data_IF_759812859950
#
_entry.id   IF_759812859950
#
_cell.length_a   1.000
_cell.length_b   1.000
_cell.length_c   1.000
_cell.angle_alpha   90.00
_cell.angle_beta   90.00
_cell.angle_gamma   90.00
#
_symmetry.space_group_name_H-M   'P 1'
#
loop_
_entity.id
_entity.type
_entity.pdbx_description
1 polymer ?
#
# COMPACT_ATOMS: atom_id res chain seq x y z
N UNK A 1 -1.55 78.29 -52.18
CA UNK A 1 0.23 77.68 -52.67
C UNK A 1 0.10 76.39 -52.21
N UNK A 2 -0.33 75.61 -53.26
CA UNK A 2 0.70 74.62 -54.47
C UNK A 2 1.62 74.43 -54.05
N UNK A 3 1.53 72.94 -54.31
CA UNK A 3 2.10 72.15 -54.79
C UNK A 3 1.69 70.22 -54.58
N UNK A 4 1.19 69.89 -55.65
CA UNK A 4 1.15 68.06 -56.13
C UNK A 4 2.52 67.65 -55.46
N UNK A 5 2.78 66.38 -55.53
CA UNK A 5 3.49 65.42 -55.58
C UNK A 5 3.19 64.00 -56.00
N UNK A 6 3.12 63.46 -56.88
CA UNK A 6 2.66 62.32 -57.57
C UNK A 6 3.22 60.98 -56.60
N UNK A 7 2.28 59.48 -56.75
CA UNK A 7 1.60 58.42 -56.58
C UNK A 7 3.13 57.83 -57.64
N UNK A 8 3.50 56.66 -56.70
CA UNK A 8 4.10 55.62 -57.43
C UNK A 8 3.69 54.13 -56.88
N UNK A 9 2.72 53.65 -57.93
CA UNK A 9 2.20 52.41 -57.32
C UNK A 9 3.82 51.58 -57.72
N UNK A 10 4.00 50.61 -56.68
CA UNK A 10 4.53 49.27 -56.45
C UNK A 10 3.86 47.77 -56.43
N UNK A 11 3.85 47.73 -57.69
CA UNK A 11 3.69 46.61 -57.85
C UNK A 11 3.99 44.87 -57.14
N UNK A 12 3.21 44.46 -55.88
CA UNK A 12 3.97 43.49 -55.49
C UNK A 12 3.21 42.07 -55.87
N UNK A 13 4.76 41.13 -56.76
CA UNK A 13 3.98 39.84 -57.30
C UNK A 13 3.92 38.94 -55.79
N UNK A 14 2.65 38.36 -55.20
CA UNK A 14 2.58 37.66 -54.46
C UNK A 14 2.79 36.24 -54.78
N UNK A 15 3.84 35.37 -54.19
CA UNK A 15 4.47 33.67 -54.77
C UNK A 15 3.70 33.46 -54.30
N UNK A 16 2.38 32.60 -54.61
CA UNK A 16 2.11 31.41 -53.51
C UNK A 16 2.66 30.45 -53.79
N UNK A 17 3.41 30.14 -52.13
CA UNK A 17 3.74 28.68 -51.88
C UNK A 17 2.85 27.86 -51.46
N UNK A 18 2.57 27.06 -51.99
CA UNK A 18 1.65 25.56 -51.87
C UNK A 18 2.39 25.27 -51.05
N UNK A 19 2.56 25.25 -49.46
CA UNK A 19 2.40 24.40 -48.28
C UNK A 19 1.57 23.06 -48.44
N UNK A 20 2.12 21.90 -49.15
CA UNK A 20 1.45 20.68 -48.38
C UNK A 20 1.22 20.62 -46.92
N UNK A 21 0.30 21.13 -45.90
CA UNK A 21 0.19 20.50 -44.61
C UNK A 21 -0.40 19.35 -44.58
N UNK A 22 0.85 18.13 -44.32
CA UNK A 22 0.42 16.86 -43.96
C UNK A 22 -0.42 16.80 -42.43
N UNK A 23 -1.32 16.52 -42.73
CA UNK A 23 -2.24 16.49 -41.41
C UNK A 23 -2.01 15.09 -40.77
N UNK A 24 -0.76 15.25 -39.62
CA UNK A 24 -0.72 14.54 -38.94
C UNK A 24 -2.12 13.82 -38.47
N UNK A 25 -2.48 13.01 -38.98
CA UNK A 25 -3.88 11.93 -38.34
C UNK A 25 -3.56 12.00 -37.13
N UNK A 26 -4.15 12.01 -35.95
CA UNK A 26 -4.58 12.27 -34.95
C UNK A 26 -5.52 10.61 -34.98
N UNK A 27 -4.17 10.04 -33.85
CA UNK A 27 -4.68 8.27 -33.72
C UNK A 27 -6.38 8.76 -33.21
N UNK A 28 -6.43 7.84 -33.59
CA UNK A 28 -8.18 7.90 -33.13
C UNK A 28 -7.88 6.94 -31.96
N UNK A 29 -7.81 7.48 -30.28
CA UNK A 29 -7.66 7.03 -29.37
C UNK A 29 -8.82 6.55 -28.52
N UNK A 30 -10.42 6.03 -29.60
CA UNK A 30 -11.47 5.15 -29.29
C UNK A 30 -11.28 4.02 -29.20
N UNK A 31 -10.27 3.35 -29.63
CA UNK A 31 -10.12 1.52 -29.31
C UNK A 31 -9.74 1.36 -28.24
N UNK A 32 -10.93 0.45 -27.29
CA UNK A 32 -10.78 0.06 -25.50
C UNK A 32 -9.61 -0.06 -25.84
N UNK A 33 -9.08 0.64 -24.16
CA UNK A 33 -7.77 -0.13 -23.98
C UNK A 33 -7.79 -1.50 -23.70
N UNK A 34 -6.42 -1.95 -24.44
CA UNK A 34 -6.19 -3.99 -24.03
C UNK A 34 -5.81 -3.98 -22.59
N UNK A 35 -6.77 -4.99 -21.96
CA UNK A 35 -6.08 -5.17 -20.43
C UNK A 35 -4.95 -6.25 -20.56
N UNK A 36 -4.13 -5.21 -20.38
CA UNK A 36 -2.21 -5.88 -20.48
C UNK A 36 -1.49 -4.84 -19.98
N UNK A 37 -0.71 -5.70 -19.01
CA UNK A 37 -0.14 -4.62 -17.79
C UNK A 37 1.39 -5.41 -17.77
N UNK A 38 2.07 -4.89 -17.36
CA UNK A 38 3.70 -5.07 -17.62
C UNK A 38 3.82 -4.83 -16.07
N UNK A 39 5.10 -5.93 -15.32
CA UNK A 39 5.26 -5.81 -13.94
C UNK A 39 6.71 -5.50 -13.84
N UNK A 40 7.21 -4.91 -13.19
CA UNK A 40 8.80 -4.39 -13.01
C UNK A 40 9.59 -4.58 -11.41
N UNK A 41 10.01 -6.18 -11.47
CA UNK A 41 10.77 -5.80 -10.35
C UNK A 41 11.64 -4.91 -10.04
N UNK A 42 11.70 -4.00 -9.01
CA UNK A 42 12.64 -3.07 -8.58
C UNK A 42 13.19 -3.28 -7.81
N UNK A 43 13.09 -4.08 -6.76
CA UNK A 43 14.18 -4.61 -5.44
C UNK A 43 13.68 -6.07 -4.98
N UNK A 44 14.64 -6.70 -4.31
CA UNK A 44 14.72 -8.12 -4.07
C UNK A 44 15.62 -8.76 -3.01
N UNK A 45 15.19 -9.57 -1.86
CA UNK A 45 16.40 -9.77 -1.18
C UNK A 45 17.35 -11.10 -2.12
N UNK A 46 16.53 -11.78 -3.31
CA UNK A 46 17.32 -12.54 -4.20
C UNK A 46 17.82 -12.12 -5.07
N UNK A 47 19.54 -12.19 -5.56
CA UNK A 47 19.65 -12.19 -6.43
C UNK A 47 19.53 -12.45 -7.88
N UNK A 48 19.53 -11.27 -8.51
CA UNK A 48 18.75 -11.35 -9.94
C UNK A 48 17.70 -11.41 -10.53
N UNK A 49 16.51 -11.57 -9.33
CA UNK A 49 15.39 -11.16 -9.71
C UNK A 49 14.71 -9.97 -9.56
N UNK A 50 15.30 -8.67 -9.21
CA UNK A 50 14.93 -7.46 -9.12
C UNK A 50 16.63 -6.75 -9.72
N UNK A 51 16.21 -5.29 -10.67
CA UNK A 51 17.35 -4.46 -10.66
C UNK A 51 17.99 -4.22 -9.41
N UNK A 52 17.87 -4.54 -8.19
CA UNK A 52 18.26 -3.86 -7.12
C UNK A 52 18.27 -5.02 -6.09
N UNK A 53 19.76 -5.61 -5.31
CA UNK A 53 19.44 -7.02 -4.37
C UNK A 53 19.50 -6.11 -3.61
N UNK A 54 18.71 -6.05 -2.11
CA UNK A 54 18.45 -5.77 -0.58
C UNK A 54 18.39 -7.07 0.13
N UNK A 55 19.32 -7.71 0.66
CA UNK A 55 19.48 -8.76 1.33
C UNK A 55 18.18 -8.68 2.53
N UNK A 56 17.75 -7.63 3.05
CA UNK A 56 17.10 -6.49 4.26
C UNK A 56 15.76 -7.17 4.10
N UNK A 57 15.33 -6.61 2.39
CA UNK A 57 13.74 -6.64 2.35
C UNK A 57 13.18 -8.57 1.80
N UNK A 58 12.81 -9.10 2.87
CA UNK A 58 12.04 -10.04 3.27
C UNK A 58 10.63 -10.05 3.61
N UNK A 59 10.27 -10.83 3.37
CA UNK A 59 8.55 -10.61 3.04
C UNK A 59 8.01 -9.14 3.51
N UNK A 60 7.89 -8.54 2.51
CA UNK A 60 7.30 -7.36 2.10
C UNK A 60 6.30 -7.18 2.41
N UNK A 61 5.59 -6.36 3.01
CA UNK A 61 4.12 -6.03 3.28
C UNK A 61 3.80 -4.82 3.20
N UNK A 62 3.53 -4.03 4.63
CA UNK A 62 2.99 -2.74 4.16
C UNK A 62 4.57 -1.83 3.67
N UNK A 63 3.25 -0.31 2.45
CA UNK A 63 4.06 0.64 2.44
C UNK A 63 3.34 1.96 2.30
N UNK A 64 4.14 3.01 3.05
CA UNK A 64 4.29 4.40 3.06
C UNK A 64 4.99 4.93 2.58
N UNK A 65 4.37 6.08 2.41
CA UNK A 65 5.20 7.61 1.71
C UNK A 65 4.30 9.15 2.20
N UNK A 66 5.53 9.66 2.59
CA UNK A 66 4.83 11.08 3.00
C UNK A 66 4.69 11.98 1.27
N UNK A 67 3.71 12.78 0.92
CA UNK A 67 3.45 13.17 -0.28
C UNK A 67 4.17 14.66 -0.13
N UNK A 68 5.22 15.02 1.02
CA UNK A 68 6.15 15.54 0.74
C UNK A 68 7.13 14.90 0.15
N UNK A 69 7.26 14.27 -0.45
CA UNK A 69 8.22 13.59 -1.28
C UNK A 69 9.65 12.64 -0.82
N UNK A 70 8.80 11.75 0.48
CA UNK A 70 9.51 10.77 1.11
C UNK A 70 9.81 9.64 0.24
N UNK A 71 11.09 8.95 0.00
CA UNK A 71 10.96 7.42 -0.32
C UNK A 71 9.67 6.53 0.33
N UNK A 72 9.74 5.55 -0.44
CA UNK A 72 8.49 4.63 0.21
C UNK A 72 8.99 4.04 1.35
N UNK A 73 8.51 3.64 2.38
CA UNK A 73 9.18 2.89 3.22
C UNK A 73 7.81 2.00 3.69
N UNK A 74 8.87 0.64 3.46
CA UNK A 74 8.51 -0.73 3.30
C UNK A 74 8.74 -2.02 4.56
N UNK A 75 7.46 -2.49 4.97
CA UNK A 75 8.48 -3.20 6.33
C UNK A 75 8.43 -4.40 5.71
N UNK A 76 9.50 -4.78 6.21
CA UNK A 76 10.64 -6.45 5.78
C UNK A 76 9.72 -7.05 6.95
N UNK A 77 8.67 -7.72 7.53
CA UNK A 77 8.18 -8.82 8.33
C UNK A 77 9.41 -10.01 8.66
N UNK A 78 9.96 -10.53 7.50
CA UNK A 78 11.05 -11.21 7.68
C UNK A 78 12.51 -10.68 8.33
N UNK A 79 12.46 -9.43 8.79
CA UNK A 79 13.65 -8.97 9.12
C UNK A 79 13.62 -7.89 10.31
N UNK A 80 12.04 -7.91 10.57
CA UNK A 80 11.85 -6.72 11.92
C UNK A 80 12.38 -5.41 11.51
N UNK A 81 12.05 -4.82 10.13
CA UNK A 81 12.96 -3.36 9.77
C UNK A 81 11.60 -2.54 8.67
N UNK A 82 12.03 -1.48 8.77
CA UNK A 82 11.32 -0.78 7.18
C UNK A 82 12.23 -0.21 6.45
N UNK A 83 12.37 -0.81 5.17
CA UNK A 83 13.56 -0.39 4.48
C UNK A 83 13.38 1.07 3.88
N UNK A 84 13.59 1.98 2.66
CA UNK A 84 13.21 2.92 2.28
C UNK A 84 13.95 2.52 0.76
N UNK A 85 13.27 2.97 -0.29
CA UNK A 85 12.99 3.13 -1.83
C UNK A 85 12.95 3.98 -2.48
N UNK A 86 13.63 4.55 -3.62
CA UNK A 86 12.64 5.60 -4.10
C UNK A 86 11.94 5.04 -5.06
N UNK A 87 10.92 5.76 -6.24
CA UNK A 87 10.36 4.91 -7.22
C UNK A 87 11.06 4.20 -8.59
N UNK A 88 12.18 4.25 -8.61
CA UNK A 88 13.16 3.27 -9.56
C UNK A 88 13.60 2.31 -8.38
N UNK A 89 13.41 1.58 -7.14
CA UNK A 89 14.22 0.78 -6.37
C UNK A 89 15.35 1.30 -5.90
N UNK A 90 15.99 2.73 -5.72
CA UNK A 90 17.05 2.98 -5.14
C UNK A 90 17.06 3.14 -3.81
N UNK A 91 17.89 2.22 -2.77
CA UNK A 91 17.82 2.15 -1.90
C UNK A 91 18.62 3.32 -0.74
N UNK A 92 17.68 4.00 0.05
CA UNK A 92 17.91 5.07 1.00
C UNK A 92 18.90 4.59 2.59
N UNK A 93 19.83 5.01 2.36
CA UNK A 93 20.79 3.99 3.67
C UNK A 93 20.24 4.04 4.58
N UNK A 94 19.53 4.89 5.27
CA UNK A 94 18.37 4.65 6.29
C UNK A 94 17.34 3.62 6.15
N UNK A 95 17.45 2.56 7.62
CA UNK A 95 16.64 1.16 7.89
C UNK A 95 16.34 1.23 9.41
N UNK A 96 14.92 1.09 9.38
CA UNK A 96 14.59 1.49 10.83
C UNK A 96 13.97 -0.03 11.51
N UNK A 97 14.61 -0.06 12.26
CA UNK A 97 14.48 -1.58 13.56
C UNK A 97 12.82 -1.39 14.28
N UNK A 98 12.01 -2.31 13.91
CA UNK A 98 11.23 -2.29 14.91
C UNK A 98 10.76 -3.08 15.87
N UNK A 99 10.89 -3.10 16.91
CA UNK A 99 10.95 -3.64 18.63
C UNK A 99 9.86 -4.68 18.77
N UNK A 100 10.31 -5.51 19.49
CA UNK A 100 9.61 -6.46 19.73
C UNK A 100 8.76 -5.90 21.23
N UNK A 101 7.57 -6.45 21.66
CA UNK A 101 6.94 -6.25 22.66
C UNK A 101 8.25 -5.57 23.91
N UNK A 102 7.67 -4.81 24.69
CA UNK A 102 8.97 -3.97 26.01
C UNK A 102 10.27 -3.48 25.19
N UNK A 103 9.91 -2.81 23.92
CA UNK A 103 11.05 -1.67 23.21
C UNK A 103 11.95 -2.60 23.35
N UNK A 104 11.63 -4.03 22.80
CA UNK A 104 13.26 -4.96 22.79
C UNK A 104 13.70 -4.39 21.43
N UNK A 105 14.78 -4.68 20.32
CA UNK A 105 15.49 -4.62 18.97
C UNK A 105 16.49 -5.75 19.22
N UNK A 106 15.79 -6.55 18.51
CA UNK A 106 17.00 -7.85 18.60
C UNK A 106 18.29 -7.58 17.68
N UNK A 107 19.15 -8.57 17.72
CA UNK A 107 20.60 -7.89 17.04
C UNK A 107 20.09 -8.45 15.51
N UNK A 108 19.54 -9.08 15.68
CA UNK A 108 19.11 -9.57 14.09
C UNK A 108 18.27 -8.66 13.35
N UNK A 109 17.52 -7.30 14.07
CA UNK A 109 16.77 -6.87 13.37
C UNK A 109 17.52 -5.44 12.36
N UNK A 110 17.01 -5.39 11.18
CA UNK A 110 17.58 -5.11 9.61
C UNK A 110 18.57 -5.94 9.45
N UNK A 111 18.80 -7.14 9.11
CA UNK A 111 19.85 -7.72 8.86
C UNK A 111 18.88 -8.96 7.75
N UNK A 112 19.67 -9.56 7.13
CA UNK A 112 19.01 -10.65 6.49
C UNK A 112 19.51 -11.94 7.33
N UNK A 113 17.78 -12.85 7.40
CA UNK A 113 17.42 -13.73 8.11
C UNK A 113 17.30 -14.78 7.68
N UNK A 114 18.24 -15.80 7.85
CA UNK A 114 18.00 -17.79 6.92
C UNK A 114 16.61 -17.67 7.66
N UNK A 115 15.35 -18.09 7.07
CA UNK A 115 14.51 -18.97 7.18
C UNK A 115 14.70 -20.18 7.97
N UNK A 116 15.67 -20.88 7.55
CA UNK A 116 16.34 -22.54 7.85
C UNK A 116 16.60 -22.59 9.30
N UNK A 117 17.26 -21.15 9.59
CA UNK A 117 18.00 -20.89 11.13
C UNK A 117 17.85 -19.62 11.64
N UNK A 118 16.22 -19.50 12.03
CA UNK A 118 16.13 -18.15 12.21
C UNK A 118 16.60 -17.91 13.85
N UNK A 119 16.72 -16.59 14.26
CA UNK A 119 17.65 -15.77 15.25
C UNK A 119 16.96 -16.47 16.55
N UNK A 120 17.25 -16.09 17.66
CA UNK A 120 16.67 -16.06 19.07
C UNK A 120 16.99 -15.21 19.10
N UNK A 121 16.37 -14.33 20.34
CA UNK A 121 15.18 -14.04 19.92
C UNK A 121 15.12 -13.38 18.35
N UNK A 122 13.58 -14.27 17.65
CA UNK A 122 13.45 -13.58 15.94
C UNK A 122 13.14 -11.97 16.26
N UNK A 123 13.19 -11.20 14.96
CA UNK A 123 12.72 -9.61 15.05
C UNK A 123 11.68 -9.77 15.09
N UNK A 124 11.45 -8.47 15.37
CA UNK A 124 9.64 -8.01 15.35
C UNK A 124 9.35 -8.46 13.86
N UNK A 125 7.67 -8.93 13.62
CA UNK A 125 7.30 -9.08 12.11
C UNK A 125 6.01 -7.76 11.89
N UNK A 126 6.71 -6.51 11.42
CA UNK A 126 6.24 -5.79 11.06
C UNK A 126 5.33 -6.09 9.90
N UNK A 127 4.19 -5.35 10.00
CA UNK A 127 2.78 -6.12 8.36
C UNK A 127 2.39 -4.09 7.96
N UNK A 128 1.01 -3.75 8.61
CA UNK A 128 1.19 -2.26 8.21
C UNK A 128 1.54 -1.33 8.63
N UNK A 129 1.73 -0.03 7.76
CA UNK A 129 2.06 1.29 7.98
C UNK A 129 1.43 2.08 7.59
N UNK A 130 1.68 3.44 8.17
CA UNK A 130 1.28 4.40 7.51
C UNK A 130 1.89 5.36 7.65
N UNK A 131 2.01 6.78 6.60
CA UNK A 131 2.44 8.11 6.99
C UNK A 131 1.22 9.09 8.03
N UNK A 132 1.64 9.59 8.97
CA UNK A 132 1.06 10.51 9.80
C UNK A 132 1.09 11.48 9.67
N UNK A 133 -0.80 12.33 9.27
CA UNK A 133 -0.74 13.76 8.75
C UNK A 133 -0.74 14.21 10.09
N UNK A 134 -0.81 13.99 11.21
CA UNK A 134 -0.80 14.45 12.69
C UNK A 134 -0.10 15.09 13.55
N UNK A 135 0.50 16.24 13.80
CA UNK A 135 1.03 16.49 14.65
C UNK A 135 0.58 15.91 16.33
N UNK A 136 -0.27 15.19 16.53
CA UNK A 136 -0.97 14.58 18.06
C UNK A 136 -0.49 13.85 18.11
N UNK A 137 -0.29 12.79 17.24
CA UNK A 137 0.33 11.94 17.65
C UNK A 137 2.08 11.67 17.58
N UNK A 138 2.46 11.27 18.78
CA UNK A 138 4.12 11.57 19.37
C UNK A 138 4.88 10.36 19.62
N UNK A 139 6.04 10.50 19.39
CA UNK A 139 6.61 9.00 19.64
C UNK A 139 7.29 9.05 21.02
N UNK A 140 6.74 8.38 21.48
CA UNK A 140 6.78 7.87 23.36
C UNK A 140 8.07 8.52 23.96
N UNK A 141 8.12 8.59 25.06
CA UNK A 141 9.42 9.83 25.59
C UNK A 141 9.68 11.05 24.96
N UNK A 142 9.14 11.30 23.73
CA UNK A 142 9.86 12.63 22.72
C UNK A 142 8.28 14.04 23.18
N UNK A 143 8.67 14.22 22.45
CA UNK A 143 7.69 15.50 21.91
C UNK A 143 7.90 15.91 20.31
N UNK A 144 8.06 15.07 19.43
CA UNK A 144 8.70 14.68 18.22
C UNK A 144 7.24 14.06 17.52
N UNK A 145 6.38 14.70 16.87
CA UNK A 145 5.40 13.80 16.15
C UNK A 145 5.62 12.91 14.81
N UNK A 146 5.12 11.93 15.47
CA UNK A 146 5.23 10.67 14.58
C UNK A 146 5.16 10.99 13.22
N UNK A 147 6.13 10.86 11.76
CA UNK A 147 6.19 10.66 11.00
C UNK A 147 6.02 9.62 10.06
N UNK A 148 6.02 8.31 10.25
CA UNK A 148 5.56 7.24 9.93
C UNK A 148 5.17 6.01 11.49
N UNK A 149 4.27 5.21 11.00
CA UNK A 149 3.86 4.47 12.14
C UNK A 149 3.36 3.21 11.29
N UNK A 150 3.67 2.08 12.45
CA UNK A 150 3.78 0.65 12.18
C UNK A 150 3.22 -0.33 13.08
N UNK A 151 2.45 -1.27 12.72
CA UNK A 151 1.92 -2.31 13.19
C UNK A 151 2.90 -3.82 12.99
N UNK A 152 2.47 -4.37 14.12
CA UNK A 152 3.29 -5.77 14.11
C UNK A 152 2.31 -7.13 14.20
N UNK A 153 2.85 -8.68 13.91
CA UNK A 153 1.88 -9.64 14.42
C UNK A 153 2.51 -9.66 15.50
N UNK A 154 3.52 -9.00 16.05
CA UNK A 154 3.64 -9.22 17.70
C UNK A 154 2.61 -8.47 18.52
N UNK A 155 1.38 -7.85 18.01
CA UNK A 155 0.55 -7.09 18.50
C UNK A 155 1.05 -6.11 19.11
N UNK A 156 2.31 -4.96 18.81
CA UNK A 156 2.62 -3.55 19.16
C UNK A 156 2.02 -3.09 17.40
N UNK A 157 1.75 -1.36 18.15
CA UNK A 157 1.72 -0.24 17.47
C UNK A 157 2.83 0.38 17.88
N UNK A 158 4.00 0.65 16.62
CA UNK A 158 5.23 1.53 16.88
C UNK A 158 5.58 3.05 15.81
N UNK A 159 5.92 3.49 16.53
CA UNK A 159 6.43 4.81 15.87
C UNK A 159 7.82 5.41 16.02
N UNK A 160 7.72 6.15 14.76
CA UNK A 160 9.36 6.65 14.30
C UNK A 160 9.18 8.65 13.98
N UNK A 161 10.01 9.37 14.26
CA UNK A 161 10.27 10.34 13.85
C UNK A 161 11.51 10.58 13.45
N UNK A 162 11.82 11.74 12.30
CA UNK A 162 13.38 12.57 12.17
C UNK A 162 13.07 12.85 13.17
N UNK A 163 14.76 12.42 14.03
CA UNK A 163 15.56 13.45 15.44
C UNK A 163 15.58 12.40 16.60
N UNK A 164 15.00 11.38 16.25
CA UNK A 164 14.99 9.93 17.39
C UNK A 164 16.36 9.86 17.65
N UNK A 165 17.40 9.57 18.14
CA UNK A 165 18.39 8.87 18.54
C UNK A 165 18.12 7.99 19.95
N UNK A 166 18.81 7.04 19.40
CA UNK A 166 19.02 6.43 17.86
C UNK A 166 18.48 6.68 16.91
N UNK A 167 18.53 7.17 15.79
CA UNK A 167 17.63 7.74 14.45
C UNK A 167 16.61 6.66 13.94
N UNK A 168 17.50 5.26 13.93
CA UNK A 168 17.19 4.05 13.22
C UNK A 168 16.50 2.84 13.86
N UNK A 169 15.61 2.86 15.17
CA UNK A 169 14.94 3.01 16.23
C UNK A 169 13.38 3.19 15.76
N UNK A 170 12.16 2.64 15.58
CA UNK A 170 11.02 2.65 16.49
C UNK A 170 10.84 2.76 17.27
N UNK A 171 9.97 3.24 18.26
CA UNK A 171 9.37 3.58 19.84
C UNK A 171 7.96 2.66 20.00
N UNK A 172 7.65 1.45 20.74
CA UNK A 172 6.07 1.30 21.01
C UNK A 172 5.55 2.30 21.58
N UNK A 173 4.33 2.36 20.93
CA UNK A 173 3.36 3.70 21.21
C UNK A 173 2.22 3.04 21.57
N UNK A 174 1.65 2.03 21.09
CA UNK A 174 0.64 0.83 22.11
C UNK A 174 0.96 -0.45 22.07
N UNK A 175 0.88 -1.49 23.03
CA UNK A 175 1.48 -2.72 23.35
C UNK A 175 0.40 -3.49 23.65
N UNK A 176 -0.46 -4.07 22.90
CA UNK A 176 -1.85 -5.15 23.00
C UNK A 176 -0.81 -6.82 22.78
N UNK A 177 0.64 -6.91 23.10
CA UNK A 177 0.18 -8.16 23.09
C UNK A 177 0.40 -9.45 24.09
N UNK A 178 -0.30 -8.75 25.02
CA UNK A 178 -0.17 -9.92 25.68
C UNK A 178 -1.93 -9.32 25.96
N UNK A 179 -2.86 -8.56 25.18
CA UNK A 179 -4.30 -8.42 25.72
C UNK A 179 -5.24 -9.24 24.19
N UNK A 180 -6.03 -9.97 25.29
CA UNK A 180 -6.75 -9.72 26.50
C UNK A 180 -5.66 -10.66 26.92
N UNK A 181 -4.75 -11.56 26.94
CA UNK A 181 -4.00 -12.35 27.61
C UNK A 181 -2.85 -12.86 27.11
N UNK A 182 -1.73 -13.49 27.76
CA UNK A 182 -0.57 -13.60 27.69
C UNK A 182 -0.55 -14.93 26.26
N UNK A 183 0.37 -15.14 25.55
CA UNK A 183 -0.08 -16.09 23.94
C UNK A 183 -1.26 -15.73 23.34
N UNK A 184 -2.57 -15.21 24.19
CA UNK A 184 -3.27 -14.44 22.80
C UNK A 184 -3.38 -13.11 22.54
N UNK A 185 -2.01 -12.42 22.63
CA UNK A 185 -2.34 -10.98 22.24
C UNK A 185 -3.27 -10.49 21.13
N UNK A 186 -2.70 -9.30 20.39
CA UNK A 186 -2.87 -9.07 19.18
C UNK A 186 -2.65 -9.24 17.92
N UNK A 187 -2.49 -9.81 17.01
CA UNK A 187 -2.04 -10.17 15.63
C UNK A 187 -2.41 -9.36 14.60
N UNK A 188 -1.91 -7.99 14.39
CA UNK A 188 -2.14 -6.54 13.62
C UNK A 188 -1.58 -7.15 12.25
N UNK A 189 -2.39 -6.85 11.25
CA UNK A 189 -2.44 -6.85 10.29
C UNK A 189 -1.96 -5.96 8.87
N UNK A 190 -3.28 -5.07 8.96
CA UNK A 190 -3.55 -4.03 8.43
C UNK A 190 -3.52 -2.76 9.34
N UNK A 191 -2.96 -1.74 9.34
CA UNK A 191 -2.72 0.25 9.53
C UNK A 191 -2.95 0.95 8.48
N UNK A 192 -4.22 1.41 9.14
CA UNK A 192 -4.46 2.95 8.32
C UNK A 192 -4.64 4.05 9.13
N UNK A 193 -4.00 5.51 8.63
CA UNK A 193 -4.96 6.43 9.58
C UNK A 193 -6.11 7.09 8.61
N UNK A 194 -7.12 7.44 9.42
CA UNK A 194 -8.60 8.72 9.43
C UNK A 194 -8.72 9.82 9.98
N UNK A 195 -9.53 10.19 9.13
CA UNK A 195 -10.12 11.96 9.83
C UNK A 195 -11.66 11.04 10.37
N UNK A 196 -12.06 11.62 11.46
CA UNK A 196 -13.46 11.69 11.81
C UNK A 196 -13.91 13.05 12.42
N UNK A 197 -15.17 13.46 12.62
CA UNK A 197 -15.50 14.53 13.09
C UNK A 197 -15.13 14.70 14.52
N UNK A 198 -14.21 13.55 15.09
CA UNK A 198 -13.91 13.34 16.39
C UNK A 198 -12.57 14.24 16.32
N UNK A 199 -11.60 13.84 15.32
CA UNK A 199 -10.41 14.01 14.91
C UNK A 199 -9.67 12.91 14.18
N UNK A 200 -8.28 12.71 13.82
CA UNK A 200 -7.60 11.63 13.29
C UNK A 200 -7.13 10.86 14.23
N UNK A 201 -7.60 9.24 14.20
CA UNK A 201 -7.19 8.17 14.46
C UNK A 201 -6.66 7.02 13.49
N UNK A 202 -5.76 6.16 14.02
CA UNK A 202 -5.77 5.14 13.62
C UNK A 202 -6.15 3.88 13.70
N UNK A 203 -6.36 2.81 12.62
CA UNK A 203 -7.24 2.01 12.69
C UNK A 203 -6.71 0.64 12.12
N UNK A 204 -6.24 -0.49 13.39
CA UNK A 204 -5.47 -1.57 12.84
C UNK A 204 -6.24 -3.19 12.63
N UNK A 205 -5.92 -3.64 11.96
CA UNK A 205 -6.90 -4.97 11.98
C UNK A 205 -6.30 -5.98 12.47
N UNK A 206 -7.11 -5.84 14.05
CA UNK A 206 -6.96 -6.87 14.40
C UNK A 206 -7.20 -8.43 14.07
N UNK A 207 -6.35 -9.28 12.89
CA UNK A 207 -6.86 -10.60 12.99
C UNK A 207 -7.10 -11.31 13.60
N UNK A 208 -6.55 -11.47 15.03
CA UNK A 208 -6.66 -12.67 15.87
C UNK A 208 -7.92 -12.47 16.94
N UNK A 209 -8.40 -11.04 16.93
CA UNK A 209 -9.73 -10.64 17.80
C UNK A 209 -10.70 -10.88 16.76
N UNK A 210 -10.36 -10.79 15.28
CA UNK A 210 -11.46 -10.15 14.77
C UNK A 210 -12.22 -8.90 14.62
N UNK A 211 -11.20 -7.92 15.09
CA UNK A 211 -11.70 -6.52 15.61
C UNK A 211 -10.83 -5.56 14.40
N UNK A 212 -11.35 -4.19 14.55
CA UNK A 212 -10.21 -3.13 14.21
C UNK A 212 -10.24 -2.69 15.82
N UNK A 213 -9.45 -2.51 16.34
CA UNK A 213 -8.64 -1.70 16.87
C UNK A 213 -8.29 -0.29 16.64
N UNK A 214 -8.58 0.41 17.70
CA UNK A 214 -8.36 2.31 17.49
C UNK A 214 -7.74 2.76 18.44
N UNK A 215 -6.87 3.45 17.89
CA UNK A 215 -6.31 4.06 18.64
C UNK A 215 -5.88 5.93 18.25
N UNK A 216 -6.13 6.55 19.32
CA UNK A 216 -6.28 8.00 18.91
C UNK A 216 -5.35 9.19 19.81
N UNK A 217 -4.82 10.47 19.11
CA UNK A 217 -3.98 11.03 19.93
C UNK A 217 -3.15 10.09 20.76
N UNK A 218 -1.44 10.81 20.91
CA UNK A 218 -0.99 10.47 22.46
C UNK A 218 -1.80 10.93 23.81
N UNK A 219 -1.67 9.84 24.52
CA UNK A 219 -2.44 10.61 26.25
C UNK A 219 -1.60 11.36 27.19
N UNK A 220 -2.17 11.25 28.46
CA UNK A 220 -1.23 11.64 29.32
C UNK A 220 0.23 10.84 29.49
N UNK A 221 0.19 9.83 29.46
CA UNK A 221 0.80 8.40 29.69
C UNK A 221 1.52 8.39 28.55
N UNK A 222 2.39 9.53 27.45
CA UNK A 222 2.78 9.06 26.55
C UNK A 222 2.76 8.12 25.36
N UNK A 223 1.52 7.44 25.38
CA UNK A 223 1.30 6.55 24.80
C UNK A 223 0.36 6.78 23.71
N UNK A 224 -0.56 5.91 23.13
CA UNK A 224 -1.52 6.14 22.07
C UNK A 224 -2.85 5.38 22.40
N UNK A 225 -3.50 6.38 23.21
CA UNK A 225 -4.86 6.51 23.37
C UNK A 225 -5.98 5.21 22.69
N UNK A 226 -6.03 4.25 23.30
CA UNK A 226 -7.46 3.06 22.94
C UNK A 226 -8.69 3.76 22.48
N UNK A 227 -9.37 4.20 21.50
CA UNK A 227 -10.39 4.80 21.43
C UNK A 227 -11.48 3.41 20.63
N UNK A 228 -12.96 4.02 21.33
CA UNK A 228 -13.82 3.33 20.53
C UNK A 228 -14.62 4.38 19.58
N UNK A 229 -15.15 3.34 18.48
CA UNK A 229 -15.94 3.94 17.64
C UNK A 229 -17.45 4.03 18.07
N UNK A 230 -18.41 4.76 17.20
CA UNK A 230 -19.90 4.78 17.42
C UNK A 230 -20.41 3.41 16.53
N UNK A 231 -19.71 3.18 15.64
CA UNK A 231 -19.94 1.93 14.85
C UNK A 231 -19.50 1.12 15.34
N UNK A 232 -18.25 0.62 15.68
CA UNK A 232 -17.63 -0.65 15.95
C UNK A 232 -17.09 -1.47 15.03
N UNK A 233 -17.10 -1.28 13.78
CA UNK A 233 -16.98 -1.88 12.87
C UNK A 233 -17.43 -3.39 12.49
N UNK A 234 -18.79 -3.19 12.96
CA UNK A 234 -19.18 -4.68 12.92
C UNK A 234 -20.36 -5.41 11.79
N UNK A 235 -20.35 -6.08 11.05
CA UNK A 235 -20.92 -6.37 10.01
C UNK A 235 -21.36 -8.08 10.52
N UNK A 236 -22.70 -8.08 10.91
CA UNK A 236 -23.15 -9.58 11.35
C UNK A 236 -23.12 -10.59 10.48
N UNK A 237 -22.99 -9.85 9.08
CA UNK A 237 -23.10 -10.87 7.80
C UNK A 237 -21.96 -11.68 7.54
N UNK A 238 -20.24 -11.05 8.15
CA UNK A 238 -19.51 -11.87 8.12
C UNK A 238 -19.29 -12.87 8.97
N UNK A 239 -19.10 -14.13 8.02
CA UNK A 239 -18.82 -15.68 8.77
C UNK A 239 -18.07 -15.73 9.96
N UNK A 240 -18.21 -16.71 10.68
CA UNK A 240 -17.37 -16.83 11.78
C UNK A 240 -16.30 -17.48 11.21
N UNK A 241 -14.74 -17.06 11.45
CA UNK A 241 -13.66 -17.82 10.96
C UNK A 241 -13.37 -16.64 10.35
N UNK A 242 -13.72 -15.81 9.41
CA UNK A 242 -13.41 -14.47 8.89
C UNK A 242 -12.98 -13.62 9.85
N UNK A 243 -11.41 -12.67 9.58
CA UNK A 243 -11.61 -11.27 10.35
C UNK A 243 -10.59 -10.21 9.23
N UNK A 244 -11.00 -9.13 10.39
CA UNK A 244 -10.31 -7.73 9.09
C UNK A 244 -8.78 -8.53 9.12
N UNK A 245 -8.37 -7.93 7.28
CA UNK A 245 -6.85 -8.34 6.98
C UNK A 245 -6.09 -7.29 6.71
N UNK A 246 -6.42 -6.69 5.92
CA UNK A 246 -6.14 -5.60 4.84
C UNK A 246 -7.17 -4.53 5.68
N UNK A 247 -6.78 -3.11 5.46
CA UNK A 247 -7.94 -1.74 5.55
C UNK A 247 -6.90 -0.30 4.54
N UNK A 248 -7.72 0.32 3.99
CA UNK A 248 -7.57 0.96 3.48
C UNK A 248 -8.41 2.31 3.44
N UNK A 249 -7.90 3.60 3.55
CA UNK A 249 -8.88 4.81 3.42
C UNK A 249 -8.83 5.11 2.18
N UNK A 250 -10.31 4.78 1.71
CA UNK A 250 -10.30 5.49 -0.19
C UNK A 250 -11.32 6.23 -0.15
N UNK A 251 -10.86 7.72 -0.34
CA UNK A 251 -12.13 8.80 -0.28
C UNK A 251 -12.04 9.21 1.05
N UNK A 252 -11.85 8.82 1.77
CA UNK A 252 -12.29 9.03 3.40
C UNK A 252 -13.18 8.00 3.85
N UNK A 253 -13.82 7.17 3.15
CA UNK A 253 -14.11 5.93 3.76
C UNK A 253 -13.28 4.67 3.90
N UNK A 254 -12.95 3.89 4.93
CA UNK A 254 -12.39 2.67 5.19
C UNK A 254 -13.03 1.29 4.23
N UNK A 255 -11.78 1.21 3.87
CA UNK A 255 -12.26 -0.75 2.65
C UNK A 255 -11.44 -1.51 3.97
N UNK A 256 -12.04 -2.13 4.42
CA UNK A 256 -11.92 -3.01 5.42
C UNK A 256 -11.86 -4.72 4.42
N UNK A 257 -10.44 -5.43 4.53
CA UNK A 257 -10.60 -6.74 3.67
C UNK A 257 -10.52 -7.87 4.81
N UNK A 258 -11.72 -9.11 4.81
CA UNK A 258 -11.14 -10.00 5.58
C UNK A 258 -10.65 -11.13 4.48
N UNK A 259 -10.07 -11.92 5.37
CA UNK A 259 -9.31 -13.55 5.29
C UNK A 259 -10.05 -14.82 6.30
N UNK A 260 -9.76 -15.65 5.76
CA UNK A 260 -10.47 -16.80 6.39
C UNK A 260 -8.81 -17.02 7.50
N UNK A 261 -9.51 -16.62 8.76
CA UNK A 261 -8.28 -17.63 9.76
C UNK A 261 -7.96 -18.53 9.87
N UNK A 262 -6.41 -19.13 10.35
CA UNK A 262 -6.65 -20.83 10.44
C UNK A 262 -6.94 -20.92 12.16
N UNK A 263 -6.37 -22.30 12.24
CA UNK A 263 -7.01 -22.40 13.92
C UNK A 263 -6.42 -21.86 15.08
N UNK A 264 -4.89 -21.13 14.64
CA UNK A 264 -4.15 -20.24 15.72
C UNK A 264 -4.41 -19.29 15.63
N UNK A 265 -5.70 -18.47 14.37
CA UNK A 265 -6.06 -17.11 14.26
C UNK A 265 -5.01 -15.90 14.00
N UNK A 266 -3.69 -16.79 13.62
CA UNK A 266 -2.46 -16.04 13.79
C UNK A 266 -2.25 -15.61 11.70
N UNK A 267 -2.57 -16.63 11.36
CA UNK A 267 -2.39 -16.75 9.50
C UNK A 267 -3.99 -17.36 8.88
N UNK A 268 -3.78 -16.66 7.71
CA UNK A 268 -4.70 -16.77 6.90
C UNK A 268 -4.58 -18.49 6.31
N UNK A 269 -5.82 -18.17 5.69
CA UNK A 269 -5.63 -19.44 5.00
C UNK A 269 -6.43 -19.40 3.18
N UNK A 270 -5.62 -19.34 2.30
CA UNK A 270 -6.14 -19.28 1.39
C UNK A 270 -7.17 -20.28 0.83
N UNK A 271 -7.74 -19.62 -0.33
CA UNK A 271 -8.78 -20.66 -1.23
C UNK A 271 -9.43 -19.99 -2.59
N UNK A 272 -10.46 -20.42 -2.92
CA UNK A 272 -10.98 -19.60 -3.68
C UNK A 272 -12.49 -19.32 -3.09
N UNK A 273 -12.58 -17.85 -3.27
CA UNK A 273 -13.52 -17.04 -2.49
C UNK A 273 -13.73 -16.80 -0.93
N UNK A 274 -12.42 -17.14 -0.74
CA UNK A 274 -12.13 -17.30 0.86
C UNK A 274 -11.34 -15.30 1.03
N UNK A 275 -12.40 -14.52 1.18
CA UNK A 275 -12.70 -13.50 1.01
C UNK A 275 -13.72 -12.31 1.07
N UNK A 276 -13.69 -11.27 1.80
CA UNK A 276 -14.99 -10.49 1.62
C UNK A 276 -14.51 -9.25 1.81
N UNK A 277 -15.18 -7.80 1.44
CA UNK A 277 -15.00 -6.45 1.44
C UNK A 277 -15.79 -5.57 1.90
N UNK A 278 -15.70 -4.70 3.00
CA UNK A 278 -16.77 -4.13 3.84
C UNK A 278 -15.87 -2.53 3.40
N UNK A 279 -16.93 -1.85 3.61
CA UNK A 279 -16.81 -0.12 3.30
C UNK A 279 -17.41 0.60 5.05
N UNK A 280 -16.73 0.90 5.46
CA UNK A 280 -17.49 1.56 6.80
C UNK A 280 -16.44 2.67 6.52
N UNK A 281 -17.81 4.37 7.43
CA UNK A 281 -17.06 5.46 7.60
C UNK A 281 -15.82 5.29 8.94
N UNK A 282 -15.26 6.37 9.26
CA UNK A 282 -14.05 6.55 9.89
C UNK A 282 -14.92 6.11 11.55
N UNK A 283 -16.13 6.74 11.52
CA UNK A 283 -17.05 6.01 12.95
C UNK A 283 -17.22 4.85 12.73
N UNK A 284 -16.94 4.01 12.00
CA UNK A 284 -17.17 2.30 12.22
C UNK A 284 -18.07 1.99 11.98
N UNK A 285 -18.95 3.00 10.99
CA UNK A 285 -20.52 2.00 11.03
C UNK A 285 -20.45 1.75 9.13
N UNK A 286 -21.20 0.57 9.67
CA UNK A 286 -21.21 0.25 8.21
C UNK A 286 -21.78 0.61 6.93
N UNK A 287 -21.14 0.98 6.01
CA UNK A 287 -21.86 1.40 4.83
C UNK A 287 -22.39 0.54 3.80
N UNK A 288 -21.27 -0.48 3.71
CA UNK A 288 -22.03 -1.35 2.47
C UNK A 288 -20.77 -2.40 3.01
N UNK A 289 -21.77 -3.60 2.56
CA UNK A 289 -20.51 -5.00 1.72
C UNK A 289 -20.37 -4.35 0.75
N UNK A 290 -18.86 -4.37 0.10
CA UNK A 290 -18.49 -3.63 -1.26
C UNK A 290 -18.26 -5.35 -2.23
N UNK A 291 -17.97 -6.27 -1.67
CA UNK A 291 -17.60 -7.80 -2.31
C UNK A 291 -17.48 -8.74 -1.72
N UNK A 292 -18.13 -10.12 -1.44
CA UNK A 292 -18.10 -11.33 -1.06
C UNK A 292 -17.48 -12.69 -2.12
N UNK A 293 -16.67 -13.25 -1.52
CA UNK A 293 -15.85 -14.54 -2.25
C UNK A 293 -15.50 -14.38 -3.79
N UNK A 294 -16.33 -14.73 -4.48
CA UNK A 294 -16.30 -15.12 -5.70
C UNK A 294 -14.60 -15.00 -6.47
N UNK A 295 -14.17 -14.11 -6.99
CA UNK A 295 -12.77 -13.92 -7.32
C UNK A 295 -11.70 -13.59 -5.61
N UNK A 296 -12.20 -13.72 -4.45
CA UNK A 296 -11.72 -13.59 -3.80
C UNK A 296 -10.97 -14.23 -2.89
N UNK A 297 -9.52 -13.90 -2.47
CA UNK A 297 -8.60 -14.90 -2.10
C UNK A 297 -7.57 -14.76 -0.96
N UNK A 298 -7.90 -14.64 0.37
CA UNK A 298 -6.93 -13.83 1.13
C UNK A 298 -6.65 -12.66 0.42
N UNK A 299 -7.89 -11.76 0.62
CA UNK A 299 -7.73 -10.11 -0.18
C UNK A 299 -6.71 -9.40 1.23
N UNK A 300 -5.73 -8.68 0.65
CA UNK A 300 -5.28 -7.77 1.61
C UNK A 300 -4.49 -6.53 1.19
N UNK A 301 -4.15 -5.88 -0.29
CA UNK A 301 -3.84 -4.87 -0.67
C UNK A 301 -5.07 -4.29 -1.67
N UNK A 302 -5.37 -3.03 -1.25
CA UNK A 302 -6.36 -2.23 -1.74
C UNK A 302 -6.08 -1.08 -1.94
N UNK A 303 -6.59 -0.47 -3.17
CA UNK A 303 -6.74 0.96 -4.02
C UNK A 303 -7.62 1.32 -4.92
N UNK A 304 -7.25 2.49 -5.08
CA UNK A 304 -8.03 2.77 -6.35
C UNK A 304 -7.45 3.14 -7.40
N UNK A 305 -7.34 2.47 -8.84
CA UNK A 305 -6.19 3.09 -9.76
C UNK A 305 -6.05 4.21 -10.31
N UNK A 306 -5.16 4.97 -10.42
CA UNK A 306 -4.94 6.14 -11.45
C UNK A 306 -5.97 6.35 -12.35
N UNK A 307 -6.48 7.51 -13.12
CA UNK A 307 -7.27 7.66 -13.90
C UNK A 307 -6.37 7.56 -15.95
N UNK A 308 -4.86 7.00 -15.30
CA UNK A 308 -4.69 7.11 -16.23
C UNK A 308 -3.70 5.19 -16.13
N UNK A 309 -4.79 4.66 -15.68
CA UNK A 309 -4.24 2.99 -15.55
C UNK A 309 -4.97 2.20 -16.16
N UNK A 310 -5.20 1.96 -17.40
CA UNK A 310 -5.76 1.69 -19.19
C UNK A 310 -6.93 1.40 -18.80
N UNK A 311 -7.41 0.47 -18.97
CA UNK A 311 -8.64 -0.09 -18.95
C UNK A 311 -9.95 -0.14 -17.72
N UNK A 312 -8.65 0.21 -16.52
CA UNK A 312 -8.92 -0.25 -15.20
C UNK A 312 -8.81 1.39 -14.18
N UNK A 313 -8.83 2.52 -15.29
CA UNK A 313 -8.41 3.72 -14.64
C UNK A 313 -10.16 4.14 -13.66
N UNK A 314 -9.74 4.40 -12.60
CA UNK A 314 -10.20 5.08 -11.76
C UNK A 314 -11.05 3.56 -10.80
N UNK A 315 -11.06 2.50 -11.34
CA UNK A 315 -11.53 1.37 -10.48
C UNK A 315 -10.72 0.92 -9.10
N UNK A 316 -11.38 0.55 -8.63
CA UNK A 316 -10.82 -0.28 -6.86
C UNK A 316 -10.27 -1.37 -7.60
N UNK A 317 -9.22 -1.65 -7.00
CA UNK A 317 -8.19 -3.10 -7.33
C UNK A 317 -7.86 -3.31 -6.39
N UNK A 318 -7.80 -4.88 -6.12
CA UNK A 318 -7.81 -5.71 -4.64
C UNK A 318 -7.15 -6.69 -5.09
N UNK A 319 -5.97 -6.67 -4.13
CA UNK A 319 -4.77 -7.80 -4.50
C UNK A 319 -5.22 -9.00 -3.48
N UNK A 320 -5.17 -9.76 -4.37
CA UNK A 320 -5.00 -11.72 -2.94
C UNK A 320 -3.89 -11.78 -2.91
N UNK A 321 -3.31 -12.14 -1.93
CA UNK A 321 -2.00 -12.77 -0.74
C UNK A 321 -2.35 -14.19 -1.47
N UNK A 322 -3.37 -14.95 -1.48
CA UNK A 322 -3.76 -16.02 -1.28
C UNK A 322 -3.58 -17.26 -2.44
N UNK A 323 -3.50 -16.27 -3.62
CA UNK A 323 -3.55 -16.49 -5.25
C UNK A 323 -2.76 -15.21 -6.11
N UNK A 324 -1.74 -14.34 -5.32
CA UNK A 324 -0.93 -13.16 -6.21
C UNK A 324 -1.43 -12.58 -7.01
N UNK A 325 -3.02 -12.43 -7.50
CA UNK A 325 -4.18 -11.87 -8.64
C UNK A 325 -4.52 -10.57 -8.24
N UNK A 326 -4.32 -9.73 -8.79
CA UNK A 326 -5.18 -8.36 -8.79
C UNK A 326 -6.73 -8.47 -9.61
N UNK A 327 -7.69 -8.18 -8.71
CA UNK A 327 -8.78 -8.02 -8.97
C UNK A 327 -9.13 -6.85 -9.45
N UNK A 328 -10.28 -6.06 -10.58
CA UNK A 328 -10.63 -5.43 -10.47
C UNK A 328 -12.09 -4.52 -10.71
N UNK A 329 -12.79 -4.18 -9.88
CA UNK A 329 -14.21 -3.99 -8.87
C UNK A 329 -14.37 -1.98 -9.59
N UNK A 330 -15.33 -2.24 -9.62
CA UNK A 330 -16.91 -0.70 -9.86
C UNK A 330 -16.42 -0.68 -8.76
N UNK A 331 -17.06 1.02 -8.64
CA UNK A 331 -17.58 1.78 -7.34
C UNK A 331 -18.67 1.09 -6.66
N UNK A 332 -19.56 0.26 -7.37
CA UNK A 332 -20.54 -0.76 -6.85
C UNK A 332 -20.11 -1.63 -5.99
N UNK A 333 -19.04 -2.49 -6.21
CA UNK A 333 -18.37 -3.96 -5.62
C UNK A 333 -18.77 -4.75 -6.99
N UNK A 334 -18.85 -4.87 -8.03
CA UNK A 334 -19.07 -5.44 -9.44
C UNK A 334 -18.07 -5.72 -9.78
N UNK A 335 -17.46 -7.24 -9.56
CA UNK A 335 -16.72 -7.71 -10.33
C UNK A 335 -16.48 -7.08 -11.40
N UNK A 336 -15.37 -6.79 -12.85
CA UNK A 336 -15.24 -6.46 -13.71
C UNK A 336 -14.00 -7.74 -14.44
N UNK A 337 -12.90 -7.55 -13.92
CA UNK A 337 -11.87 -8.57 -14.44
C UNK A 337 -11.08 -8.52 -13.60
N UNK A 338 -10.14 -9.42 -13.89
CA UNK A 338 -8.53 -9.27 -13.59
C UNK A 338 -7.60 -8.78 -14.27
N UNK A 339 -6.21 -8.26 -13.44
CA UNK A 339 -4.91 -7.94 -13.95
C UNK A 339 -4.57 -8.74 -15.19
N UNK A 340 -3.95 -8.66 -16.67
CA UNK A 340 -3.61 -9.43 -17.55
C UNK A 340 -2.17 -9.25 -18.02
N UNK A 341 -1.54 -10.15 -18.06
CA UNK A 341 0.19 -9.49 -19.01
C UNK A 341 -0.31 -9.34 -20.54
N UNK A 342 0.82 -9.31 -20.95
CA UNK A 342 0.85 -8.62 -22.21
C UNK A 342 0.27 -9.84 -22.90
N UNK A 343 0.01 -11.43 -23.12
CA UNK A 343 -0.25 -12.27 -23.07
C UNK A 343 -1.79 -12.30 -23.37
N UNK A 344 -2.62 -11.85 -22.14
CA UNK A 344 -3.93 -12.23 -22.00
C UNK A 344 -4.27 -13.32 -21.09
N UNK A 345 -3.01 -13.30 -20.21
CA UNK A 345 -3.03 -14.25 -19.11
C UNK A 345 -2.80 -13.46 -17.49
N UNK A 346 -4.01 -14.13 -16.59
CA UNK A 346 -3.83 -13.28 -15.25
C UNK A 346 -2.62 -13.19 -14.47
N UNK A 347 -1.76 -11.70 -14.50
CA UNK A 347 -0.83 -11.07 -13.66
C UNK A 347 -1.23 -12.44 -12.00
N UNK A 348 0.01 -13.22 -11.98
CA UNK A 348 -0.08 -13.45 -10.71
C UNK A 348 1.69 -13.02 -9.85
N UNK A 349 1.77 -12.62 -9.13
CA UNK A 349 2.63 -11.92 -7.85
C UNK A 349 2.72 -12.65 -6.52
N UNK A 350 3.62 -13.87 -6.54
CA UNK A 350 3.41 -14.61 -5.44
C UNK A 350 3.73 -14.08 -4.09
N UNK A 351 3.10 -14.10 -3.18
CA UNK A 351 2.68 -13.49 -1.98
C UNK A 351 2.09 -12.05 -2.05
N UNK A 352 1.53 -11.45 -2.67
CA UNK A 352 1.07 -10.51 -2.91
C UNK A 352 0.41 -9.54 -2.06
N UNK A 353 1.10 -8.48 -1.12
CA UNK A 353 0.84 -8.09 -0.27
C UNK A 353 0.16 -6.50 -0.91
N UNK A 354 0.92 -5.43 -0.59
CA UNK A 354 0.26 -4.21 -0.58
C UNK A 354 0.13 -3.98 -2.26
N UNK A 355 -0.93 -3.28 -2.70
CA UNK A 355 -0.98 -2.16 -3.94
C UNK A 355 -1.30 -1.04 -3.66
N UNK A 356 -0.49 0.11 -3.96
CA UNK A 356 -0.44 1.61 -3.87
C UNK A 356 -0.13 2.30 -5.20
N UNK A 357 -0.69 3.20 -5.27
CA UNK A 357 -0.35 4.34 -6.30
C UNK A 357 0.70 4.65 -5.51
N UNK A 358 1.30 5.57 -6.73
CA UNK A 358 2.98 5.96 -6.47
C UNK A 358 2.39 7.47 -6.08
N UNK A 359 3.37 8.29 -5.22
CA UNK A 359 3.56 9.60 -4.80
C UNK A 359 4.75 9.80 -3.76
N UNK A 360 5.84 8.80 -3.85
CA UNK A 360 6.77 8.46 -3.24
C UNK A 360 8.14 9.49 -4.32
N UNK A 361 9.02 9.55 -3.37
CA UNK A 361 10.04 10.09 -4.32
C UNK A 361 10.78 9.78 -5.48
N UNK A 362 10.64 10.19 -6.69
CA UNK A 362 10.61 9.56 -7.96
C UNK A 362 9.93 8.77 -8.66
N UNK A 363 8.70 8.47 -7.96
CA UNK A 363 7.56 7.82 -8.63
C UNK A 363 6.78 8.60 -9.37
N UNK A 364 5.58 7.99 -10.44
CA UNK A 364 4.67 8.53 -11.04
C UNK A 364 3.32 8.18 -9.92
N UNK A 365 2.28 9.14 -10.15
CA UNK A 365 1.42 8.75 -9.05
C UNK A 365 0.30 8.22 -10.30
N UNK A 366 0.39 7.54 -11.37
CA UNK A 366 0.37 7.02 -12.47
C UNK A 366 0.57 5.17 -12.32
N UNK A 367 1.29 5.10 -11.66
CA UNK A 367 1.96 3.92 -11.74
C UNK A 367 1.62 2.89 -10.39
N UNK A 368 1.12 2.09 -10.19
CA UNK A 368 0.61 1.25 -9.11
C UNK A 368 2.21 0.26 -8.79
N UNK A 369 2.40 0.41 -7.12
CA UNK A 369 3.07 -0.30 -6.44
C UNK A 369 2.94 -1.18 -6.13
N UNK A 370 3.61 -2.20 -6.24
CA UNK A 370 3.32 -3.34 -5.09
C UNK A 370 4.46 -3.92 -4.10
N UNK A 371 4.11 -4.92 -3.43
CA UNK A 371 5.43 -5.31 -2.66
C UNK A 371 4.73 -7.24 -2.35
N UNK A 372 5.76 -8.20 -2.11
CA UNK A 372 5.33 -9.46 -2.14
C UNK A 372 5.93 -10.19 -1.09
N UNK A 373 5.83 -10.87 -0.54
CA UNK A 373 6.53 -12.49 0.22
C UNK A 373 6.67 -13.50 -0.88
N UNK A 374 7.10 -13.60 -1.63
CA UNK A 374 7.20 -14.95 -2.58
C UNK A 374 7.88 -15.93 -1.61
N UNK A 375 7.95 -17.02 -2.25
CA UNK A 375 8.48 -18.33 -1.89
C UNK A 375 8.12 -19.06 -0.53
N UNK A 376 6.30 -18.73 0.02
CA UNK A 376 6.49 -19.10 1.30
C UNK A 376 6.57 -17.57 2.17
N UNK A 377 6.51 -16.56 1.83
CA UNK A 377 7.42 -15.28 2.54
C UNK A 377 8.72 -15.33 2.88
N UNK A 378 9.34 -16.32 2.71
CA UNK A 378 11.24 -16.32 2.47
C UNK A 378 11.72 -15.72 2.15
N UNK A 379 11.19 -14.93 1.18
CA UNK A 379 11.84 -13.63 0.15
C UNK A 379 11.03 -12.47 0.53
N UNK A 380 11.42 -11.59 -0.31
CA UNK A 380 10.62 -10.23 -0.59
C UNK A 380 11.42 -9.35 -1.62
N UNK A 381 9.85 -9.25 -2.41
CA UNK A 381 9.73 -7.77 -3.61
C UNK A 381 8.81 -7.27 -3.84
N UNK A 382 9.90 -5.88 -3.86
CA UNK A 382 9.28 -4.35 -4.18
C UNK A 382 9.09 -4.22 -5.60
N UNK A 383 8.24 -4.09 -6.39
CA UNK A 383 7.74 -4.06 -7.62
C UNK A 383 6.49 -2.99 -8.53
N UNK A 384 6.46 -2.63 -9.54
CA UNK A 384 5.58 -1.93 -9.86
C UNK A 384 4.64 -2.24 -11.39
N UNK A 385 3.70 -1.53 -11.40
CA UNK A 385 2.81 -2.38 -12.48
C UNK A 385 2.14 -1.01 -12.93
N UNK A 386 2.46 -1.26 -14.35
CA UNK A 386 2.07 -0.32 -15.44
C UNK A 386 1.03 -0.64 -16.45
N UNK A 387 0.31 0.08 -17.18
CA UNK A 387 -0.46 -0.61 -18.50
C UNK A 387 0.80 -0.95 -19.47
N UNK A 388 0.66 -2.12 -19.89
CA UNK A 388 1.58 -2.42 -21.06
C UNK A 388 1.14 -2.00 -22.49
N UNK A 389 2.20 -1.19 -23.05
CA UNK A 389 2.58 -1.05 -24.22
C UNK A 389 2.06 -1.79 -25.62
N UNK A 390 1.06 -2.46 -25.65
CA UNK A 390 0.79 -3.61 -27.07
C UNK A 390 1.15 -2.68 -28.16
N UNK A 391 2.22 -3.24 -29.39
CA UNK A 391 2.55 -3.28 -30.60
C UNK A 391 1.02 -3.64 -30.77
N UNK A 392 0.66 -2.28 -31.82
CA UNK A 392 -0.43 -2.56 -32.65
C UNK A 392 0.21 -3.73 -34.15
N UNK A 393 -0.63 -4.83 -33.94
CA UNK A 393 -0.03 -5.75 -34.59
C UNK A 393 -0.40 -5.28 -36.44
N UNK A 394 0.31 -6.14 -36.99
CA UNK A 394 0.67 -5.86 -38.45
C UNK A 394 -0.84 -5.78 -39.08
#
# INVERSE_FOLDING_TARGET
MCQLTRSLQATAMIVLAAGSMIAAAAEDDSRPQRNAYAVAPLVSNVAGRATVQDPVLQNAWGVAFSPAGSPFWVNDNGTGCSTLYSGAGTKVALQVSIPLPGNVVPAASCHAVDPNNPPNPAPAAPTGIVWNPSAAFLVPGTKLPAVFIFATEDGTVSAWAGGLNPPDHAVIAADNSSSPAAGNGAVYKGLVFGLSAKGGFLYAANFRAGTIDVFGPTGSDGLFTPATTDGGFADPDIPAGYAPFGIANIDGDLFVTYAKQNAAKHDDVAGPGHGFVDVFDTDGHLLRRFASRGPLNSPWGITRASFAFGPFSGKILIGNFGNGRINAFDDSGRFIDELDDAHGKPLVIDGLWTLTLGGGRGSSSDTLYFTAGPDGESNGLFGNIVPATVPSGP
#
